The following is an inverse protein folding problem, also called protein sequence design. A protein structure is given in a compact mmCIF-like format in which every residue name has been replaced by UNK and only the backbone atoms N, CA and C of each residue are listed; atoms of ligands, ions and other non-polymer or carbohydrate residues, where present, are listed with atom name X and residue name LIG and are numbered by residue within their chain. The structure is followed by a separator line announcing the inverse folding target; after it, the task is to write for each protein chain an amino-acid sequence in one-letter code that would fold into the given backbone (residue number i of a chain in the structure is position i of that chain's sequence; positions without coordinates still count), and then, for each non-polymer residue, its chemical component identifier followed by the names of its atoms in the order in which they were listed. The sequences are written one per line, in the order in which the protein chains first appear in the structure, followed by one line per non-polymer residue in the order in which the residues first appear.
data_IF_286633153631
#
_entry.id   IF_286633153631
#
_cell.length_a   1.000
_cell.length_b   1.000
_cell.length_c   1.000
_cell.angle_alpha   90.00
_cell.angle_beta   90.00
_cell.angle_gamma   90.00
#
_symmetry.space_group_name_H-M   'P 1'
#
loop_
_entity.id
_entity.type
_entity.pdbx_description
1 polymer ?
#
# COMPACT_ATOMS: atom_id res chain seq x y z
N UNK A 1 -4.26 -25.10 13.62
CA UNK A 1 -5.12 -23.83 13.33
C UNK A 1 -5.34 -23.72 12.21
N UNK A 2 -6.79 -23.05 11.76
CA UNK A 2 -7.15 -23.40 10.89
C UNK A 2 -6.31 -22.50 9.25
N UNK A 3 -5.65 -21.40 10.12
CA UNK A 3 -4.29 -20.52 9.48
C UNK A 3 -3.69 -20.88 8.59
N UNK A 4 -2.82 -22.06 9.42
CA UNK A 4 -1.95 -22.92 8.46
C UNK A 4 -2.10 -23.40 7.43
N UNK A 5 -3.52 -24.33 7.00
CA UNK A 5 -4.06 -24.72 5.75
C UNK A 5 -4.05 -23.44 4.46
N UNK A 6 -3.67 -22.20 5.29
CA UNK A 6 -4.27 -21.18 4.38
C UNK A 6 -3.13 -20.65 3.49
N UNK A 7 -1.67 -20.92 4.55
CA UNK A 7 -0.17 -20.24 3.64
C UNK A 7 -0.42 -21.10 1.90
N UNK A 8 -1.24 -21.60 1.71
CA UNK A 8 -1.08 -22.22 0.08
C UNK A 8 -1.75 -21.27 -0.50
N UNK A 9 -2.77 -20.59 0.04
CA UNK A 9 -3.91 -19.94 -1.16
C UNK A 9 -4.18 -18.80 -0.96
N UNK A 10 -3.28 -17.67 -0.58
CA UNK A 10 -2.85 -16.70 -0.47
C UNK A 10 -1.99 -15.99 -1.78
N UNK A 11 -1.14 -17.10 -2.13
CA UNK A 11 -0.19 -16.68 -3.29
C UNK A 11 -0.51 -16.71 -4.47
N UNK A 12 -1.97 -17.60 -4.73
CA UNK A 12 -2.39 -17.50 -6.09
C UNK A 12 -2.80 -16.50 -6.39
N UNK A 13 -3.23 -15.17 -6.21
CA UNK A 13 -4.06 -14.17 -6.63
C UNK A 13 -3.10 -12.67 -6.11
N UNK A 14 -2.41 -12.17 -6.64
CA UNK A 14 -2.24 -10.90 -5.98
C UNK A 14 -2.98 -10.20 -5.88
N UNK A 15 -2.49 -8.94 -4.74
CA UNK A 15 -3.93 -8.32 -3.61
C UNK A 15 -2.57 -7.36 -3.48
N UNK A 16 -3.39 -6.33 -2.93
CA UNK A 16 -2.95 -5.38 -1.77
C UNK A 16 -4.45 -4.80 -0.77
N UNK A 17 -3.68 -5.29 0.52
CA UNK A 17 -4.72 -3.81 1.84
C UNK A 17 -4.28 -2.81 2.03
N UNK A 18 -4.90 -1.81 1.74
CA UNK A 18 -4.84 -0.60 2.28
C UNK A 18 -5.69 0.05 3.65
N UNK A 19 -4.94 0.82 4.36
CA UNK A 19 -5.16 1.09 5.37
C UNK A 19 -5.25 2.41 5.37
N UNK A 20 -6.17 3.17 5.52
CA UNK A 20 -6.36 5.06 5.60
C UNK A 20 -6.89 5.52 6.52
N UNK A 21 -6.84 6.17 7.18
CA UNK A 21 -8.00 7.29 8.06
C UNK A 21 -8.92 7.85 6.88
N UNK A 22 -9.92 8.95 7.29
CA UNK A 22 -10.80 9.54 6.61
C UNK A 22 -9.81 10.88 6.19
N UNK A 23 -9.19 11.47 7.32
CA UNK A 23 -8.41 12.54 6.81
C UNK A 23 -7.49 12.02 5.60
N UNK A 24 -6.69 11.09 5.54
CA UNK A 24 -5.66 10.66 4.98
C UNK A 24 -6.20 10.21 3.78
N UNK A 25 -7.95 9.96 3.38
CA UNK A 25 -8.61 9.95 2.01
C UNK A 25 -9.28 10.86 1.62
N UNK A 26 -9.08 12.03 2.32
CA UNK A 26 -9.44 13.34 2.22
C UNK A 26 -7.94 14.42 1.37
N UNK A 27 -7.01 13.90 1.76
CA UNK A 27 -5.71 14.14 1.30
C UNK A 27 -5.37 13.66 0.15
N UNK A 28 -5.93 12.35 -0.08
CA UNK A 28 -6.01 11.71 -1.73
C UNK A 28 -6.92 11.87 -2.64
N UNK A 29 -7.62 11.99 -1.87
CA UNK A 29 -8.69 12.64 -3.00
C UNK A 29 -8.25 14.38 -3.37
N UNK A 30 -7.77 15.31 -2.91
CA UNK A 30 -7.58 16.19 -3.11
C UNK A 30 -5.91 16.23 -3.61
N UNK A 31 -4.93 15.70 -3.67
CA UNK A 31 -3.85 15.44 -4.04
C UNK A 31 -3.08 14.66 -4.93
N UNK A 32 -3.50 12.94 -5.16
CA UNK A 32 -3.45 12.29 -5.26
C UNK A 32 -3.05 12.04 -7.15
N UNK A 33 -3.32 13.16 -7.46
CA UNK A 33 -3.95 13.37 -9.22
C UNK A 33 -2.10 13.45 -9.33
N UNK A 34 -1.39 14.39 -8.85
CA UNK A 34 -0.27 14.40 -9.11
C UNK A 34 1.26 14.31 -8.79
N UNK A 35 0.66 13.77 -7.46
CA UNK A 35 2.36 13.39 -7.23
C UNK A 35 1.66 11.98 -5.96
N UNK A 36 2.24 10.98 -6.20
CA UNK A 36 2.20 9.70 -5.38
C UNK A 36 3.73 9.04 -5.09
N UNK A 37 4.03 9.38 -4.13
CA UNK A 37 5.63 8.33 -3.64
C UNK A 37 5.04 6.80 -2.98
N UNK A 38 5.78 6.20 -3.47
CA UNK A 38 5.42 4.77 -2.40
C UNK A 38 6.42 4.49 -2.45
N UNK A 39 6.71 4.78 -0.75
CA UNK A 39 7.89 3.84 -0.49
C UNK A 39 7.81 2.72 0.18
N UNK A 40 8.72 1.60 0.50
CA UNK A 40 8.65 0.30 1.00
C UNK A 40 9.54 0.65 2.11
N UNK A 41 8.76 0.10 3.25
CA UNK A 41 9.41 0.36 4.45
C UNK A 41 9.69 -0.85 5.40
N UNK A 42 11.04 -0.98 5.11
CA UNK A 42 11.20 -2.64 5.72
C UNK A 42 11.33 -3.63 4.73
N UNK A 43 11.11 -3.70 3.79
CA UNK A 43 11.25 -5.33 3.02
C UNK A 43 9.84 -6.14 3.15
N UNK A 44 10.66 -6.99 2.88
CA UNK A 44 9.49 -8.48 3.15
C UNK A 44 8.95 -9.24 4.18
N UNK A 45 8.18 -9.29 4.96
CA UNK A 45 7.85 -9.89 6.11
C UNK A 45 8.50 -11.44 6.33
N UNK A 46 8.20 -12.07 6.79
CA UNK A 46 8.31 -13.82 7.59
C UNK A 46 7.49 -14.64 6.81
N UNK A 47 6.04 -14.05 6.39
CA UNK A 47 5.14 -14.71 5.60
C UNK A 47 5.33 -14.06 4.18
N UNK A 48 6.27 -13.43 3.72
CA UNK A 48 5.84 -13.17 2.21
C UNK A 48 5.52 -12.26 1.54
N UNK A 49 5.00 -10.96 2.71
CA UNK A 49 4.00 -9.85 2.72
C UNK A 49 5.18 -8.21 2.98
N UNK A 50 4.99 -7.07 1.96
CA UNK A 50 5.78 -6.06 1.31
C UNK A 50 4.80 -5.09 2.02
N UNK A 51 5.24 -4.31 3.04
CA UNK A 51 4.48 -2.91 3.55
C UNK A 51 5.25 -1.84 2.38
N UNK A 52 4.06 -1.32 2.48
CA UNK A 52 4.36 0.21 1.72
C UNK A 52 3.62 1.39 2.21
N UNK A 53 4.10 2.64 2.03
CA UNK A 53 3.62 3.93 2.68
C UNK A 53 3.22 4.51 1.62
N UNK A 54 1.58 4.63 1.51
CA UNK A 54 1.40 5.94 -0.10
C UNK A 54 1.94 7.40 0.60
N UNK A 55 2.42 8.02 -0.22
CA UNK A 55 2.35 10.09 0.27
C UNK A 55 1.73 10.40 -0.83
N UNK A 56 0.72 11.55 -1.13
CA UNK A 56 0.89 12.70 -1.56
C UNK A 56 1.66 13.81 -1.13
N UNK A 57 1.49 14.82 -2.29
CA UNK A 57 2.48 15.97 -1.67
C UNK A 57 1.23 16.87 -2.03
N UNK A 58 1.05 17.61 -1.10
CA UNK A 58 0.35 19.52 -1.13
C UNK A 58 0.86 20.25 -1.39
N UNK A 59 -0.18 21.32 -2.13
CA UNK A 59 0.22 23.16 -2.97
C UNK A 59 1.65 23.58 -2.19
N UNK A 60 2.40 23.43 -0.88
CA UNK A 60 3.19 23.60 -0.37
C UNK A 60 4.47 22.56 -0.39
N UNK A 61 4.48 22.12 -1.32
CA UNK A 61 5.54 20.58 -1.32
C UNK A 61 5.91 19.99 -0.01
N UNK A 62 4.84 19.78 0.71
CA UNK A 62 4.62 18.92 2.08
C UNK A 62 3.92 17.57 1.81
N UNK A 63 4.66 16.34 2.35
CA UNK A 63 4.11 14.85 1.82
C UNK A 63 3.33 15.07 3.24
N UNK A 64 2.34 14.02 2.82
CA UNK A 64 1.32 13.67 3.66
C UNK A 64 1.31 12.23 3.35
N UNK A 65 1.79 11.13 4.34
CA UNK A 65 0.48 10.02 4.45
C UNK A 65 -0.69 9.47 3.96
N UNK A 66 -1.05 9.24 2.93
CA UNK A 66 -2.78 8.89 2.82
C UNK A 66 -2.92 7.52 2.92
N UNK A 67 -1.88 6.11 2.88
CA UNK A 67 -1.95 4.78 3.11
C UNK A 67 -1.17 4.48 3.31
N UNK A 68 -1.43 2.82 4.40
CA UNK A 68 -0.28 2.11 4.72
C UNK A 68 -0.87 1.11 3.73
N UNK A 69 -0.55 -0.12 2.77
CA UNK A 69 -0.56 -1.04 2.50
C UNK A 69 0.24 -2.34 2.55
N UNK A 70 -0.23 -3.45 2.81
CA UNK A 70 0.12 -4.82 2.96
C UNK A 70 -0.22 -5.42 1.43
N UNK A 71 0.90 -6.13 0.85
CA UNK A 71 0.68 -6.71 -0.11
C UNK A 71 1.34 -8.10 -0.24
N UNK A 72 0.91 -8.72 -1.64
CA UNK A 72 1.47 -10.55 -1.49
C UNK A 72 2.60 -10.48 -2.12
N UNK A 73 2.94 -9.19 -2.63
CA UNK A 73 4.36 -9.67 -4.11
C UNK A 73 5.05 -7.97 -4.18
N UNK A 74 5.89 -7.33 -4.32
CA UNK A 74 6.78 -6.78 -4.66
C UNK A 74 6.57 -5.95 -5.82
N UNK A 75 5.77 -6.83 -6.58
CA UNK A 75 5.37 -6.43 -8.07
C UNK A 75 4.49 -5.17 -8.18
N UNK A 76 4.78 -4.13 -9.67
CA UNK A 76 4.27 -3.03 -9.48
C UNK A 76 2.85 -3.17 -10.06
N UNK A 77 2.50 -4.70 -10.85
CA UNK A 77 0.93 -5.15 -11.08
C UNK A 77 0.17 -4.78 -9.26
N UNK A 78 0.61 -4.95 -8.79
CA UNK A 78 -0.42 -4.83 -7.06
C UNK A 78 -0.26 -3.72 -6.56
N UNK A 79 0.72 -2.62 -7.01
CA UNK A 79 0.11 -1.40 -6.48
C UNK A 79 -0.56 -0.80 -7.84
N UNK A 80 -0.63 -1.07 -9.42
CA UNK A 80 -1.12 -0.68 -10.32
C UNK A 80 -2.33 0.12 -10.53
N UNK A 81 -3.09 -0.19 -9.20
CA UNK A 81 -4.66 0.39 -9.15
C UNK A 81 -4.38 1.54 -8.34
N UNK A 82 -3.31 1.59 -7.64
CA UNK A 82 -3.26 2.58 -6.57
C UNK A 82 -2.55 4.03 -7.42
N UNK A 83 -1.77 3.64 -8.80
CA UNK A 83 -0.64 4.86 -9.24
C UNK A 83 -1.80 5.07 -10.30
#
# INVERSE_FOLDING_TARGET
QPWQAANGACDEVPFALGLSHPFMLNMLGQFGQEVVHLDATGGTNKNGFTFYVVLVVDEYNIGCPVAALITSSEGADVLSPFL
#
